data_IF_653600798460
#
_entry.id   IF_653600798460
#
_cell.length_a   1.000
_cell.length_b   1.000
_cell.length_c   1.000
_cell.angle_alpha   90.00
_cell.angle_beta   90.00
_cell.angle_gamma   90.00
#
_symmetry.space_group_name_H-M   'P 1'
#
loop_
_entity.id
_entity.type
_entity.pdbx_description
1 polymer ?
#
# COMPACT_ATOMS: atom_id res chain seq x y z
N UNK A 1 -22.43 30.31 10.21
CA UNK A 1 -21.27 30.51 11.28
C UNK A 1 -20.11 29.95 11.07
N UNK A 2 -18.81 30.32 11.30
CA UNK A 2 -17.66 30.63 10.71
C UNK A 2 -17.13 29.68 11.77
N UNK A 3 -17.35 28.13 11.97
CA UNK A 3 -17.02 27.05 12.91
C UNK A 3 -15.36 27.30 12.33
N UNK A 4 -15.29 27.99 13.87
CA UNK A 4 -13.65 28.25 14.06
C UNK A 4 -12.76 26.49 14.03
N UNK A 5 -11.93 26.08 12.92
CA UNK A 5 -11.23 25.05 13.05
C UNK A 5 -9.93 24.97 13.62
N UNK A 6 -10.07 24.23 15.25
CA UNK A 6 -9.22 24.06 16.33
C UNK A 6 -8.95 22.65 15.87
N UNK A 7 -7.73 22.22 15.73
CA UNK A 7 -6.81 21.25 16.54
C UNK A 7 -6.72 21.25 18.39
N UNK A 8 -6.90 20.46 18.81
CA UNK A 8 -6.53 20.53 19.65
C UNK A 8 -4.99 19.46 19.78
N UNK A 9 -4.17 19.45 20.71
CA UNK A 9 -3.02 19.13 21.19
C UNK A 9 -3.54 17.95 22.06
N UNK A 10 -2.53 17.23 22.31
CA UNK A 10 -3.46 16.15 23.21
C UNK A 10 -3.01 16.37 24.97
N UNK A 11 -2.59 17.74 25.15
CA UNK A 11 -2.81 18.49 26.88
C UNK A 11 -4.40 19.60 26.83
N UNK A 12 -5.69 19.37 25.26
CA UNK A 12 -6.29 19.98 25.66
C UNK A 12 -6.05 21.57 24.90
N UNK A 13 -4.75 21.97 24.65
CA UNK A 13 -4.47 23.32 24.46
C UNK A 13 -5.17 23.38 22.63
N UNK A 14 -5.76 24.61 22.09
CA UNK A 14 -5.61 24.58 20.63
C UNK A 14 -4.28 24.77 20.08
N UNK A 15 -3.77 24.06 19.22
CA UNK A 15 -3.15 24.11 18.57
C UNK A 15 -2.51 25.19 17.44
N UNK A 16 -1.57 26.01 17.50
CA UNK A 16 -1.05 26.74 16.89
C UNK A 16 -0.16 26.74 15.70
N UNK A 17 -0.34 26.80 14.47
CA UNK A 17 0.56 26.15 13.42
C UNK A 17 1.04 27.15 12.90
N UNK A 18 2.44 27.02 13.38
CA UNK A 18 3.48 28.06 12.83
C UNK A 18 4.07 27.71 11.64
N UNK A 19 3.61 28.09 10.10
CA UNK A 19 3.98 27.30 9.02
C UNK A 19 2.78 27.56 8.22
N UNK A 20 2.96 26.90 6.71
CA UNK A 20 2.47 26.48 5.55
C UNK A 20 2.64 25.32 5.53
N UNK A 21 1.61 24.38 5.97
CA UNK A 21 1.86 22.96 6.01
C UNK A 21 0.27 22.68 5.61
N UNK A 22 0.60 21.73 4.81
CA UNK A 22 -0.64 21.07 3.84
C UNK A 22 -1.62 19.89 4.97
N UNK A 23 -0.86 19.89 6.12
CA UNK A 23 -1.59 18.91 7.33
C UNK A 23 -2.61 19.95 8.09
N UNK A 24 -3.72 19.75 7.93
CA UNK A 24 -4.45 20.59 8.87
C UNK A 24 -5.04 19.52 10.47
N UNK A 25 -4.42 17.89 10.47
CA UNK A 25 -4.65 17.14 11.47
C UNK A 25 -3.45 16.10 11.66
N UNK A 26 -2.83 16.45 12.57
CA UNK A 26 -1.50 15.26 12.32
C UNK A 26 -1.95 14.64 14.29
N UNK A 27 -2.00 13.62 14.17
CA UNK A 27 -2.51 12.89 14.58
C UNK A 27 -1.20 11.18 14.94
N UNK A 28 -0.62 11.18 15.97
CA UNK A 28 0.31 10.17 16.60
C UNK A 28 0.02 8.70 16.90
N UNK A 29 -1.84 8.68 17.51
CA UNK A 29 -2.42 7.75 17.50
C UNK A 29 -3.50 7.63 16.54
N UNK A 30 -4.69 6.84 16.73
CA UNK A 30 -6.01 6.52 15.82
C UNK A 30 -6.78 7.37 15.90
N UNK A 31 -6.93 8.45 14.68
CA UNK A 31 -8.45 8.19 14.99
C UNK A 31 -9.70 7.89 14.74
N UNK A 32 -10.65 7.78 15.71
CA UNK A 32 -11.98 7.25 15.73
C UNK A 32 -13.25 8.71 14.64
N UNK A 33 -13.74 8.24 14.00
CA UNK A 33 -14.46 9.05 13.50
C UNK A 33 -16.09 8.11 13.59
N UNK A 34 -17.12 8.59 13.10
CA UNK A 34 -18.20 8.30 12.66
C UNK A 34 -18.52 8.11 10.88
N UNK A 35 -17.49 8.97 10.57
CA UNK A 35 -17.58 9.13 9.01
C UNK A 35 -16.53 10.36 8.74
N UNK A 36 -15.44 9.86 7.33
CA UNK A 36 -14.82 10.99 6.88
C UNK A 36 -14.95 11.19 5.75
N UNK A 37 -15.76 12.66 5.43
CA UNK A 37 -16.38 12.99 4.18
C UNK A 37 -15.19 13.96 3.30
N UNK A 38 -14.84 13.43 2.12
CA UNK A 38 -14.05 14.52 0.87
C UNK A 38 -14.60 15.15 0.21
N UNK A 39 -14.32 16.77 0.10
CA UNK A 39 -15.10 17.77 -0.69
C UNK A 39 -14.46 16.95 -2.52
N UNK A 40 -15.66 16.31 -3.17
CA UNK A 40 -15.51 15.95 -4.34
C UNK A 40 -16.08 16.57 -5.37
N UNK A 41 -16.75 17.50 -5.50
CA UNK A 41 -17.69 18.29 -6.50
C UNK A 41 -16.85 18.92 -7.92
N UNK A 42 -17.11 18.71 -8.90
CA UNK A 42 -16.63 18.31 -10.10
C UNK A 42 -16.20 20.00 -10.60
N UNK A 43 -16.74 21.03 -9.77
CA UNK A 43 -16.80 22.71 -9.92
C UNK A 43 -15.46 23.25 -9.89
N UNK A 44 -14.69 22.25 -8.73
CA UNK A 44 -13.87 22.70 -7.91
C UNK A 44 -12.69 21.54 -8.49
N UNK A 45 -12.62 20.98 -9.87
CA UNK A 45 -11.67 20.01 -10.01
C UNK A 45 -11.26 20.02 -11.73
N UNK A 46 -10.22 20.06 -12.16
CA UNK A 46 -10.11 19.78 -13.92
C UNK A 46 -10.26 18.77 -13.98
N UNK A 47 -11.18 17.79 -14.93
CA UNK A 47 -10.61 16.78 -15.23
C UNK A 47 -10.27 16.42 -16.50
N UNK A 48 -9.28 15.72 -16.25
CA UNK A 48 -8.01 15.56 -17.76
C UNK A 48 -9.04 14.03 -18.25
N UNK A 49 -9.63 12.70 -17.68
CA UNK A 49 -10.04 12.07 -17.75
C UNK A 49 -10.27 10.72 -16.63
N UNK A 50 -10.84 9.84 -17.87
CA UNK A 50 -10.89 8.44 -16.66
C UNK A 50 -9.45 8.07 -16.80
N UNK A 51 -9.48 7.11 -15.74
CA UNK A 51 -7.99 6.16 -15.29
C UNK A 51 -8.21 4.93 -16.10
N UNK A 52 -7.11 4.18 -16.69
CA UNK A 52 -6.58 3.31 -17.46
C UNK A 52 -6.78 2.28 -16.60
N UNK A 53 -8.14 1.47 -16.64
CA UNK A 53 -8.70 0.44 -16.03
C UNK A 53 -7.27 -1.03 -15.92
N UNK A 54 -6.94 -1.24 -17.13
CA UNK A 54 -6.27 -1.79 -17.09
C UNK A 54 -4.45 -1.49 -16.62
N UNK A 55 -3.82 -0.43 -16.86
CA UNK A 55 -3.11 0.10 -16.26
C UNK A 55 -2.93 -0.50 -14.95
N UNK A 56 -4.21 0.44 -14.52
CA UNK A 56 -4.51 0.18 -13.04
C UNK A 56 -4.16 -0.78 -12.24
N UNK A 57 -5.29 -2.27 -12.90
CA UNK A 57 -5.12 -3.57 -12.29
C UNK A 57 -3.69 -4.05 -12.37
N UNK A 58 -2.86 -3.54 -13.13
CA UNK A 58 -1.61 -4.27 -13.10
C UNK A 58 -0.87 -3.31 -11.96
N UNK A 59 -0.61 -2.23 -11.87
CA UNK A 59 -0.13 -1.54 -10.53
C UNK A 59 -0.77 -2.38 -9.06
N UNK A 60 -1.94 -2.40 -9.21
CA UNK A 60 -2.36 -3.53 -7.85
C UNK A 60 -2.19 -4.73 -7.99
N UNK A 61 -1.73 -5.05 -8.75
CA UNK A 61 -1.23 -6.64 -9.25
C UNK A 61 0.25 -6.38 -8.58
N UNK A 62 1.19 -5.50 -8.56
CA UNK A 62 2.53 -5.30 -8.04
C UNK A 62 2.48 -4.45 -6.93
N UNK A 63 1.18 -4.41 -5.94
CA UNK A 63 1.63 -3.55 -4.95
C UNK A 63 1.76 -4.86 -3.82
N UNK A 64 2.61 -4.82 -3.16
CA UNK A 64 2.60 -5.96 -1.91
C UNK A 64 1.36 -5.73 -0.74
N UNK A 65 1.23 -6.13 -0.08
CA UNK A 65 0.95 -6.45 1.51
C UNK A 65 1.77 -7.03 2.38
N UNK A 66 2.50 -6.38 2.74
CA UNK A 66 3.44 -6.64 4.05
C UNK A 66 3.00 -7.18 5.29
N UNK A 67 3.25 -7.80 5.92
CA UNK A 67 2.92 -8.29 7.65
C UNK A 67 3.95 -7.38 8.19
N UNK A 68 4.15 -6.56 9.24
CA UNK A 68 5.06 -6.24 9.97
C UNK A 68 4.86 -5.79 11.50
N UNK A 69 5.58 -5.93 12.52
CA UNK A 69 5.49 -4.95 13.76
C UNK A 69 6.31 -3.56 14.16
N UNK A 70 5.90 -2.86 14.33
CA UNK A 70 6.15 -1.41 14.82
C UNK A 70 7.35 -1.82 15.23
N UNK A 71 8.82 -1.01 15.37
CA UNK A 71 10.20 -0.92 15.64
C UNK A 71 9.72 -0.20 17.31
N UNK A 72 8.87 0.84 17.61
CA UNK A 72 8.76 1.09 18.73
C UNK A 72 7.88 0.57 19.45
N UNK A 73 8.38 -0.68 20.62
CA UNK A 73 7.22 -1.55 21.50
C UNK A 73 5.73 -0.77 22.14
N UNK A 74 6.31 0.88 22.76
CA UNK A 74 5.05 1.02 22.85
C UNK A 74 3.95 1.13 21.96
N UNK A 75 4.05 1.21 20.46
CA UNK A 75 2.78 0.75 19.95
C UNK A 75 2.44 -0.64 19.83
N UNK A 76 3.15 -1.11 20.57
CA UNK A 76 2.37 -2.73 21.25
C UNK A 76 3.07 -3.87 20.20
N UNK A 77 2.71 -5.44 20.35
CA UNK A 77 3.20 -5.85 19.60
C UNK A 77 2.44 -6.67 18.43
N UNK A 78 1.53 -6.19 18.03
CA UNK A 78 0.54 -6.51 17.18
C UNK A 78 1.13 -6.75 15.69
N UNK A 79 0.98 -7.54 15.09
CA UNK A 79 1.23 -7.44 13.84
C UNK A 79 0.12 -6.85 13.18
N UNK A 80 0.92 -6.17 12.15
CA UNK A 80 -0.31 -5.59 11.05
C UNK A 80 0.33 -5.61 9.63
N UNK A 81 -0.68 -6.14 8.97
CA UNK A 81 -1.11 -6.25 7.33
C UNK A 81 -1.43 -4.80 6.79
N UNK A 82 -0.42 -4.03 5.91
CA UNK A 82 -0.37 -3.47 5.33
C UNK A 82 0.56 -2.73 4.33
N UNK A 83 0.66 -1.66 3.55
CA UNK A 83 1.75 -1.63 2.71
C UNK A 83 2.73 -0.84 3.65
N UNK A 84 3.74 -0.84 2.53
CA UNK A 84 4.78 -0.21 3.05
C UNK A 84 5.12 0.80 2.07
N UNK A 85 5.23 1.70 2.25
CA UNK A 85 5.85 3.37 1.63
C UNK A 85 6.69 2.69 0.19
N UNK A 86 7.70 2.69 1.26
CA UNK A 86 8.73 2.43 -0.36
C UNK A 86 8.65 1.50 -1.27
N UNK A 87 7.60 0.15 -0.91
CA UNK A 87 7.29 -0.72 -1.67
C UNK A 87 6.62 0.26 -2.97
N UNK A 88 5.27 0.55 -2.45
CA UNK A 88 4.28 1.36 -2.94
C UNK A 88 4.92 2.15 -3.93
N UNK A 89 5.65 3.24 -3.33
CA UNK A 89 6.72 4.59 -4.16
C UNK A 89 7.07 4.27 -5.51
N UNK A 90 7.39 2.50 -5.63
CA UNK A 90 8.27 1.85 -7.02
C UNK A 90 7.39 1.87 -8.05
N UNK A 91 6.19 1.40 -7.57
CA UNK A 91 4.67 1.00 -8.41
C UNK A 91 3.89 2.35 -9.14
N UNK A 92 3.56 2.99 -7.65
CA UNK A 92 2.85 4.14 -7.42
C UNK A 92 3.27 5.45 -6.44
N UNK A 93 4.09 6.08 -6.90
CA UNK A 93 4.58 7.37 -6.71
C UNK A 93 3.81 8.11 -6.43
N UNK A 94 2.73 8.14 -6.94
CA UNK A 94 1.61 9.38 -7.12
C UNK A 94 0.48 8.87 -5.21
N UNK A 95 0.70 8.27 -4.91
CA UNK A 95 0.14 7.57 -3.59
C UNK A 95 1.26 7.62 -2.07
N UNK A 96 2.22 8.22 -2.37
CA UNK A 96 3.47 8.36 -1.63
C UNK A 96 3.73 9.61 -1.15
N UNK A 97 3.93 10.09 -0.23
CA UNK A 97 4.35 11.93 -0.22
C UNK A 97 5.63 11.75 0.74
N UNK A 98 6.34 12.30 0.97
CA UNK A 98 7.61 12.72 1.47
C UNK A 98 7.32 13.81 2.65
N UNK A 99 7.83 13.34 3.66
CA UNK A 99 7.48 14.22 5.02
C UNK A 99 8.53 14.58 5.91
N UNK A 100 9.04 15.60 6.58
CA UNK A 100 9.62 15.14 8.07
C UNK A 100 9.05 14.55 9.17
N UNK A 101 9.89 13.20 9.67
CA UNK A 101 9.67 13.05 10.98
C UNK A 101 10.45 12.24 11.62
N UNK A 102 10.35 11.92 12.49
CA UNK A 102 11.77 11.25 13.46
C UNK A 102 11.09 9.66 13.34
N UNK A 103 12.56 8.74 13.04
CA UNK A 103 12.28 7.45 13.13
C UNK A 103 12.94 6.70 14.40
N UNK A 104 12.57 5.46 14.97
CA UNK A 104 13.09 5.11 16.40
C UNK A 104 14.63 4.32 15.58
N UNK A 105 15.50 4.61 15.49
CA UNK A 105 16.86 3.69 15.17
C UNK A 105 17.76 3.77 15.92
N UNK A 106 17.56 4.78 17.06
CA UNK A 106 18.50 4.47 17.93
C UNK A 106 18.06 3.58 19.29
N UNK A 107 16.84 4.37 19.66
CA UNK A 107 16.03 3.70 21.07
C UNK A 107 16.55 3.01 22.08
N UNK A 108 17.36 3.87 22.79
CA UNK A 108 18.21 3.36 23.87
C UNK A 108 17.90 4.39 24.88
N UNK A 109 18.26 3.87 26.63
CA UNK A 109 18.59 4.82 27.64
C UNK A 109 19.67 5.59 27.42
N UNK A 110 19.97 6.79 27.86
CA UNK A 110 21.64 7.45 28.07
C UNK A 110 21.80 8.34 29.63
N UNK A 111 22.94 8.96 29.29
CA UNK A 111 22.86 9.64 30.47
C UNK A 111 23.25 11.30 29.82
N UNK A 112 22.66 12.40 29.76
CA UNK A 112 22.87 13.47 29.46
C UNK A 112 23.54 14.19 30.88
N UNK A 113 24.66 15.11 30.17
CA UNK A 113 25.62 15.76 31.05
C UNK A 113 26.27 17.01 30.19
N UNK A 114 26.13 18.10 30.83
CA UNK A 114 26.49 19.28 29.95
C UNK A 114 26.69 19.51 28.27
N UNK A 115 25.47 18.56 27.66
CA UNK A 115 24.96 18.80 26.43
C UNK A 115 25.91 17.06 25.48
N UNK A 116 26.37 16.70 26.53
CA UNK A 116 27.33 15.09 26.35
C UNK A 116 26.31 14.26 26.29
N UNK A 117 26.01 13.20 25.43
CA UNK A 117 25.02 12.01 25.84
C UNK A 117 25.86 10.91 25.18
N UNK A 118 26.01 10.10 26.92
CA UNK A 118 27.40 9.03 26.79
C UNK A 118 26.45 7.87 26.25
N UNK A 119 26.61 7.88 25.03
CA UNK A 119 25.85 6.58 23.92
C UNK A 119 26.81 6.42 22.72
N UNK A 120 27.10 5.44 22.77
CA UNK A 120 27.61 4.86 21.27
C UNK A 120 26.47 4.86 20.17
N UNK A 121 26.96 5.56 19.19
CA UNK A 121 25.62 5.83 17.87
C UNK A 121 26.56 5.92 16.52
N UNK A 122 25.62 6.25 15.32
CA UNK A 122 25.66 6.62 14.06
C UNK A 122 25.40 7.55 14.10
N UNK A 123 25.02 8.31 14.89
CA UNK A 123 24.80 9.62 14.45
C UNK A 123 26.04 10.51 13.44
N UNK A 124 25.46 11.42 13.00
CA UNK A 124 26.42 12.56 12.75
C UNK A 124 26.43 13.85 12.85
N UNK A 125 27.26 14.55 12.92
CA UNK A 125 27.31 15.79 12.77
C UNK A 125 26.56 16.62 12.17
N UNK A 126 25.62 17.56 12.38
CA UNK A 126 24.61 18.51 11.39
C UNK A 126 23.29 17.31 11.43
N UNK A 127 23.34 16.13 12.01
CA UNK A 127 21.72 15.51 12.38
C UNK A 127 20.85 15.89 13.90
N UNK A 128 19.93 15.46 12.88
CA UNK A 128 18.37 16.04 13.94
C UNK A 128 18.58 14.82 14.84
N UNK A 129 18.46 14.73 16.19
CA UNK A 129 17.50 13.66 16.73
C UNK A 129 16.87 13.78 17.82
N UNK A 130 15.79 12.77 18.58
CA UNK A 130 14.56 12.96 19.76
C UNK A 130 15.13 12.64 20.62
N UNK A 131 15.21 13.48 21.34
CA UNK A 131 15.26 13.24 22.80
C UNK A 131 14.35 13.25 23.79
N UNK A 132 14.38 12.66 24.63
CA UNK A 132 12.97 12.70 25.49
C UNK A 132 13.70 11.93 27.31
N UNK A 133 13.26 13.62 27.64
CA UNK A 133 13.40 13.54 29.39
C UNK A 133 12.40 13.39 29.77
N UNK A 134 12.35 13.16 31.42
CA UNK A 134 11.46 12.95 32.18
C UNK A 134 10.26 14.10 31.88
N UNK A 135 10.55 15.33 31.92
CA UNK A 135 9.05 16.12 31.89
C UNK A 135 9.29 16.89 29.98
N UNK A 136 9.89 16.66 29.16
CA UNK A 136 10.03 17.11 27.91
C UNK A 136 10.10 16.18 26.92
N UNK A 137 10.46 16.74 25.78
CA UNK A 137 10.87 15.77 24.57
C UNK A 137 11.54 17.40 23.16
N UNK A 138 12.55 17.11 23.22
CA UNK A 138 13.04 17.83 21.91
C UNK A 138 14.12 17.26 21.06
N UNK A 139 14.03 18.15 19.88
CA UNK A 139 14.20 17.58 18.40
C UNK A 139 16.23 18.68 18.70
N UNK A 140 17.05 17.78 18.84
CA UNK A 140 18.38 18.74 18.98
C UNK A 140 19.71 18.11 18.31
N UNK A 141 20.02 19.29 17.82
CA UNK A 141 21.19 18.89 16.36
C UNK A 141 22.50 18.78 17.23
N UNK A 142 23.07 17.84 16.24
CA UNK A 142 24.16 17.01 16.80
C UNK A 142 25.59 18.22 16.65
N UNK A 143 26.22 18.32 17.53
CA UNK A 143 27.04 19.22 17.00
C UNK A 143 28.68 18.46 17.65
N UNK A 144 28.72 17.58 18.30
CA UNK A 144 30.06 16.58 17.96
C UNK A 144 29.62 14.90 17.71
N UNK A 145 30.24 14.34 17.47
CA UNK A 145 29.93 12.56 17.06
C UNK A 145 31.46 11.87 17.86
N UNK A 146 31.39 11.14 18.41
CA UNK A 146 31.99 10.06 18.75
C UNK A 146 32.02 8.43 18.87
N UNK A 147 32.96 8.05 19.10
CA UNK A 147 32.69 6.51 19.61
C UNK A 147 32.20 6.25 21.11
N UNK A 148 32.53 7.02 22.14
CA UNK A 148 32.19 7.39 23.32
C UNK A 148 30.83 7.59 23.17
N UNK A 149 30.19 8.86 22.78
CA UNK A 149 29.06 9.54 22.75
C UNK A 149 28.59 10.73 21.63
N UNK A 150 27.61 11.46 21.69
CA UNK A 150 27.53 12.49 20.91
C UNK A 150 27.24 14.06 21.90
N UNK A 151 27.64 15.15 21.34
CA UNK A 151 27.18 16.24 21.75
C UNK A 151 25.66 16.72 20.63
N UNK A 152 24.83 17.60 21.46
CA UNK A 152 23.73 18.07 21.01
C UNK A 152 24.07 20.01 21.41
N UNK A 153 23.36 20.66 20.47
CA UNK A 153 23.34 22.04 21.00
C UNK A 153 21.82 22.34 21.86
N UNK A 154 20.95 21.38 21.91
CA UNK A 154 19.75 21.80 23.47
C UNK A 154 19.71 20.70 24.16
N UNK A 155 19.60 20.46 25.16
CA UNK A 155 19.92 19.25 25.94
C UNK A 155 19.26 19.74 27.73
N UNK A 156 18.77 19.04 28.39
CA UNK A 156 18.63 18.87 29.64
C UNK A 156 19.59 18.01 30.34
N UNK A 157 19.89 17.95 31.62
CA UNK A 157 21.21 16.92 32.26
C UNK A 157 20.34 16.19 32.77
N UNK A 158 20.68 14.91 32.90
CA UNK A 158 20.12 13.56 33.45
C UNK A 158 19.48 12.67 32.42
N UNK A 159 19.04 11.74 32.79
CA UNK A 159 18.72 9.96 32.15
C UNK A 159 17.56 10.92 31.04
N UNK A 160 18.48 10.38 29.76
CA UNK A 160 18.15 10.54 28.47
C UNK A 160 17.38 9.82 27.60
N UNK A 161 16.13 9.50 27.20
CA UNK A 161 15.99 8.46 26.32
C UNK A 161 15.88 8.69 24.79
N UNK A 162 17.38 8.39 23.67
CA UNK A 162 17.36 8.75 22.61
C UNK A 162 16.49 7.80 21.89
N UNK A 163 15.60 8.50 21.27
CA UNK A 163 14.57 8.05 20.11
C UNK A 163 15.22 7.72 18.93
N UNK A 164 15.70 8.34 18.27
CA UNK A 164 16.13 8.07 16.81
C UNK A 164 16.75 9.40 16.37
N UNK A 165 16.88 9.71 15.32
CA UNK A 165 17.28 10.82 14.08
C UNK A 165 15.61 11.36 13.61
N UNK A 166 15.61 12.58 13.63
CA UNK A 166 14.70 13.35 11.86
C UNK A 166 15.26 12.80 10.70
N UNK A 167 14.77 12.30 10.09
CA UNK A 167 14.58 12.33 8.26
C UNK A 167 13.58 13.00 8.15
N UNK A 168 14.15 14.01 6.41
CA UNK A 168 13.37 14.85 5.98
C UNK A 168 12.79 13.93 4.78
N UNK A 169 13.07 12.40 4.59
CA UNK A 169 12.56 11.86 3.45
C UNK A 169 11.82 10.38 4.29
N UNK A 170 10.88 11.00 5.06
CA UNK A 170 9.80 10.35 5.96
C UNK A 170 8.52 9.89 4.63
N UNK A 171 8.43 8.54 4.28
CA UNK A 171 7.04 8.90 3.60
C UNK A 171 6.04 8.14 4.41
N UNK A 172 4.75 8.88 3.58
CA UNK A 172 3.32 8.39 3.90
C UNK A 172 2.61 7.83 2.57
N UNK A 173 1.59 7.00 2.71
CA UNK A 173 0.88 6.49 1.89
C UNK A 173 -0.74 7.26 1.93
N UNK A 174 -1.36 7.95 0.82
CA UNK A 174 -2.34 7.85 0.75
C UNK A 174 -3.15 6.16 -0.08
N UNK A 175 -3.90 6.17 1.36
CA UNK A 175 -4.64 4.75 1.10
C UNK A 175 -6.05 5.33 0.23
N UNK A 176 -6.24 6.57 0.43
CA UNK A 176 -7.57 6.85 -0.54
C UNK A 176 -7.13 6.65 -1.88
N UNK A 177 -6.21 7.26 -2.40
CA UNK A 177 -5.52 6.97 -3.86
C UNK A 177 -5.45 5.13 -4.19
N UNK A 178 -5.13 4.25 -3.17
CA UNK A 178 -4.78 2.86 -3.32
C UNK A 178 -6.13 2.58 -3.40
N UNK A 179 -7.55 3.13 -2.60
CA UNK A 179 -8.52 2.64 -2.87
C UNK A 179 -9.59 3.14 -3.56
N UNK A 180 -9.50 4.18 -4.82
CA UNK A 180 -9.22 4.79 -5.97
C UNK A 180 -8.75 3.73 -7.14
N UNK A 181 -7.56 3.62 -7.14
CA UNK A 181 -6.67 2.73 -7.84
C UNK A 181 -7.73 1.49 -8.17
N UNK A 182 -8.09 1.05 -6.95
CA UNK A 182 -8.71 -0.85 -6.06
C UNK A 182 -10.11 -0.66 -6.93
N UNK A 183 -11.02 0.66 -7.03
CA UNK A 183 -11.91 0.35 -7.97
C UNK A 183 -12.04 0.37 -9.05
N UNK A 184 -10.96 1.24 -9.99
CA UNK A 184 -10.52 0.80 -11.43
C UNK A 184 -10.08 -0.30 -11.54
N UNK A 185 -8.98 -1.09 -11.18
CA UNK A 185 -8.73 -2.37 -11.28
C UNK A 185 -9.83 -3.81 -11.09
N UNK A 186 -10.87 -3.32 -10.07
CA UNK A 186 -12.02 -4.38 -10.26
C UNK A 186 -12.90 -4.06 -11.29
N UNK A 187 -12.97 -3.25 -11.78
CA UNK A 187 -14.19 -2.50 -12.89
C UNK A 187 -13.35 -3.34 -13.92
N UNK A 188 -12.33 -3.60 -14.61
CA UNK A 188 -11.43 -4.16 -15.25
C UNK A 188 -11.62 -5.67 -15.22
N UNK A 189 -11.32 -5.96 -13.78
CA UNK A 189 -11.51 -7.36 -13.84
C UNK A 189 -12.95 -7.94 -14.50
N UNK A 190 -13.77 -7.36 -13.50
CA UNK A 190 -15.36 -7.59 -14.02
C UNK A 190 -15.16 -7.34 -15.54
N UNK A 191 -14.99 -6.46 -16.45
CA UNK A 191 -15.23 -6.72 -17.99
C UNK A 191 -14.40 -7.94 -18.50
N UNK A 192 -13.62 -8.35 -17.85
CA UNK A 192 -12.72 -9.49 -18.24
C UNK A 192 -13.44 -10.94 -17.75
N UNK A 193 -13.89 -10.75 -16.76
CA UNK A 193 -15.01 -11.87 -16.46
C UNK A 193 -15.83 -12.35 -16.93
N UNK A 194 -16.48 -10.90 -17.57
CA UNK A 194 -18.09 -11.15 -18.33
C UNK A 194 -17.32 -11.87 -19.99
N UNK A 195 -16.12 -10.78 -20.16
CA UNK A 195 -15.50 -11.43 -21.88
C UNK A 195 -15.08 -13.32 -21.82
N UNK A 196 -14.74 -13.65 -20.13
CA UNK A 196 -14.56 -15.00 -20.71
C UNK A 196 -15.53 -15.90 -20.25
N UNK A 197 -16.79 -15.16 -20.04
CA UNK A 197 -17.98 -15.85 -20.11
C UNK A 197 -18.35 -15.96 -20.72
N UNK A 198 -18.71 -15.43 -21.86
CA UNK A 198 -18.85 -15.30 -23.35
C UNK A 198 -18.10 -16.32 -24.44
N UNK A 199 -17.11 -16.00 -23.87
CA UNK A 199 -16.05 -17.02 -24.60
C UNK A 199 -16.46 -18.63 -24.19
N UNK A 200 -16.56 -18.54 -23.26
CA UNK A 200 -16.64 -19.87 -22.35
C UNK A 200 -17.95 -20.52 -22.80
N UNK A 201 -19.21 -19.97 -23.09
CA UNK A 201 -20.35 -20.09 -23.59
C UNK A 201 -20.37 -20.25 -25.02
N UNK A 202 -19.09 -19.87 -25.94
CA UNK A 202 -19.25 -19.93 -27.35
C UNK A 202 -18.32 -21.30 -27.15
N UNK A 203 -17.31 -21.54 -26.58
CA UNK A 203 -16.98 -22.62 -26.52
C UNK A 203 -17.41 -24.28 -26.15
N UNK A 204 -18.21 -24.25 -25.24
CA UNK A 204 -19.56 -25.27 -24.56
C UNK A 204 -20.48 -25.18 -26.24
N UNK A 205 -21.01 -24.67 -26.47
CA UNK A 205 -21.64 -24.72 -27.95
C UNK A 205 -20.95 -25.37 -28.90
N UNK A 206 -19.43 -25.19 -29.44
CA UNK A 206 -19.01 -25.47 -30.47
C UNK A 206 -18.77 -27.25 -29.69
N UNK A 207 -18.52 -27.39 -28.55
CA UNK A 207 -17.93 -28.89 -28.24
C UNK A 207 -19.71 -29.33 -28.68
N UNK A 208 -20.82 -28.87 -28.12
CA UNK A 208 -21.83 -30.02 -28.74
C UNK A 208 -21.60 -30.03 -29.75
N UNK A 209 -21.54 -29.09 -30.90
CA UNK A 209 -21.71 -29.35 -32.30
C UNK A 209 -20.77 -30.41 -32.79
N UNK A 210 -19.41 -30.30 -31.75
CA UNK A 210 -18.45 -31.73 -32.46
C UNK A 210 -18.92 -32.93 -32.12
N UNK A 211 -19.41 -33.33 -30.72
CA UNK A 211 -20.09 -34.31 -30.89
C UNK A 211 -21.30 -34.72 -31.29
N UNK A 212 -22.13 -34.04 -31.45
CA UNK A 212 -23.20 -34.22 -32.42
C UNK A 212 -22.51 -34.72 -34.13
N UNK A 213 -21.34 -33.84 -34.33
CA UNK A 213 -20.66 -34.51 -35.66
C UNK A 213 -19.95 -36.18 -35.67
N UNK A 214 -19.54 -35.90 -34.51
CA UNK A 214 -18.43 -37.09 -34.09
C UNK A 214 -19.73 -38.42 -33.96
N UNK A 215 -21.07 -38.23 -33.77
CA UNK A 215 -22.41 -39.28 -33.57
C UNK A 215 -22.77 -39.35 -35.36
N UNK A 216 -22.31 -38.59 -35.79
CA UNK A 216 -23.53 -38.78 -37.03
C UNK A 216 -22.07 -39.24 -38.57
N UNK A 217 -20.44 -38.73 -37.84
CA UNK A 217 -19.48 -39.71 -39.03
C UNK A 217 -19.88 -41.03 -38.18
N UNK A 218 -19.78 -41.90 -37.12
CA UNK A 218 -19.81 -42.90 -36.42
C UNK A 218 -20.91 -44.12 -37.17
N UNK A 219 -22.12 -42.92 -37.68
CA UNK A 219 -23.53 -43.98 -38.04
C UNK A 219 -23.12 -43.83 -39.62
N UNK A 220 -22.29 -42.77 -40.17
CA UNK A 220 -22.18 -42.88 -41.55
C UNK A 220 -21.15 -44.26 -41.86
N UNK A 221 -20.12 -44.50 -41.11
CA UNK A 221 -18.87 -45.68 -41.30
C UNK A 221 -19.47 -46.73 -40.54
N UNK A 222 -20.31 -46.52 -40.36
CA UNK A 222 -21.58 -47.96 -39.80
C UNK A 222 -22.42 -48.43 -41.52
N UNK A 223 -23.10 -47.22 -42.26
CA UNK A 223 -23.93 -47.40 -43.00
C UNK A 223 -22.56 -47.84 -44.49
N UNK A 224 -21.60 -46.97 -44.48
CA UNK A 224 -20.77 -47.62 -45.29
C UNK A 224 -20.04 -49.09 -44.93
N UNK A 225 -20.03 -49.18 -44.64
CA UNK A 225 -19.31 -50.92 -43.72
C UNK A 225 -20.11 -52.09 -43.95
N UNK A 226 -21.43 -51.72 -44.15
CA UNK A 226 -22.90 -52.06 -44.43
C UNK A 226 -22.82 -52.64 -46.04
N UNK A 227 -22.83 -51.67 -46.54
CA UNK A 227 -22.95 -51.16 -48.21
C UNK A 227 -21.47 -52.09 -48.70
N UNK A 228 -20.25 -52.11 -47.99
CA UNK A 228 -19.37 -52.61 -48.56
C UNK A 228 -19.14 -54.01 -48.38
N UNK A 229 -19.84 -54.35 -46.98
CA UNK A 229 -20.19 -55.94 -46.98
C UNK A 229 -21.11 -56.68 -48.17
N UNK A 230 -22.43 -55.81 -48.18
CA UNK A 230 -23.52 -56.38 -49.08
C UNK A 230 -23.12 -56.39 -50.49
N UNK A 231 -22.28 -55.39 -50.58
CA UNK A 231 -21.61 -55.66 -52.13
C UNK A 231 -20.35 -56.56 -51.83
N UNK A 232 -19.65 -57.11 -51.19
CA UNK A 232 -18.95 -57.93 -51.20
C UNK A 232 -19.73 -60.24 -51.16
N UNK A 233 -20.58 -60.03 -50.93
CA UNK A 233 -21.69 -60.89 -50.74
C UNK A 233 -21.75 -60.98 -51.89
N UNK A 234 -22.48 -60.31 -52.84
CA UNK A 234 -23.37 -60.00 -53.65
C UNK A 234 -22.14 -60.35 -55.20
N UNK A 235 -21.13 -60.23 -54.98
CA UNK A 235 -20.11 -60.70 -56.27
C UNK A 235 -19.58 -62.16 -55.64
N UNK A 236 -19.78 -63.01 -54.37
CA UNK A 236 -19.47 -64.23 -54.76
C UNK A 236 -20.39 -65.33 -54.91
N UNK A 237 -21.65 -64.61 -55.15
CA UNK A 237 -23.02 -65.30 -55.81
C UNK A 237 -23.08 -65.46 -57.20
N UNK A 238 -21.65 -64.70 -57.64
CA UNK A 238 -21.99 -64.73 -59.05
C UNK A 238 -21.15 -65.25 -59.73
N UNK A 239 -20.45 -66.33 -58.85
CA UNK A 239 -19.64 -67.13 -59.30
C UNK A 239 -19.35 -68.29 -59.18
#
# INVERSE_FOLDING_TARGET
DNGAFGFYNSSGNPGTAAGVVDISIYATNRIHATEFNAFSDERIKNIIGQSNSESDAEIINNIEVTDYKMKDPRKGTKIYKKLIAQQVEEVFPNAVSITTDVIPDVFKMATAKGGFIDLNTNLKVGEKVKLIFEQSELISTVTEASAKGFRVDQFEDGEVFVYGRQVDDFRTIDYEAISMLNVSATQESLKRIKALEEENTKLIESSKEILDLRSELEILKKSVSMLINEKSTANTEKK
#
